data_IF_067988024960
#
_entry.id   IF_067988024960
#
_cell.length_a   1.000
_cell.length_b   1.000
_cell.length_c   1.000
_cell.angle_alpha   90.00
_cell.angle_beta   90.00
_cell.angle_gamma   90.00
#
_symmetry.space_group_name_H-M   'P 1'
#
loop_
_entity.id
_entity.type
_entity.pdbx_description
1 polymer ?
#
# COMPACT_ATOMS: atom_id res chain seq x y z
N UNK A 1 -32.98 27.42 -52.36
CA UNK A 1 -33.65 28.33 -51.32
C UNK A 1 -34.41 27.89 -50.28
N UNK A 2 -33.63 27.69 -48.69
CA UNK A 2 -34.52 27.29 -48.29
C UNK A 2 -34.35 26.39 -47.52
N UNK A 3 -33.46 26.04 -46.01
CA UNK A 3 -33.36 24.88 -45.25
C UNK A 3 -34.42 23.88 -44.50
N UNK A 4 -33.48 22.67 -44.21
CA UNK A 4 -34.86 21.59 -43.52
C UNK A 4 -34.56 21.62 -42.19
N UNK A 5 -35.66 20.53 -41.48
CA UNK A 5 -35.43 20.17 -40.40
C UNK A 5 -35.07 20.81 -39.06
N UNK A 6 -36.31 21.00 -38.63
CA UNK A 6 -36.25 21.38 -36.72
C UNK A 6 -36.84 19.81 -36.07
N UNK A 7 -35.79 19.49 -34.91
CA UNK A 7 -36.47 18.54 -34.28
C UNK A 7 -35.41 18.23 -33.53
N UNK A 8 -33.96 18.14 -33.18
CA UNK A 8 -33.38 18.13 -32.03
C UNK A 8 -33.30 18.50 -30.50
N UNK A 9 -34.44 18.03 -29.73
CA UNK A 9 -34.50 18.03 -28.13
C UNK A 9 -33.20 17.77 -27.29
N UNK A 10 -32.38 19.03 -26.34
CA UNK A 10 -31.16 18.60 -26.09
C UNK A 10 -31.79 17.23 -24.53
N UNK A 11 -31.11 16.20 -24.76
CA UNK A 11 -30.79 15.57 -23.42
C UNK A 11 -30.77 15.81 -22.13
N UNK A 12 -30.96 16.08 -21.21
CA UNK A 12 -31.11 15.84 -19.94
C UNK A 12 -29.24 16.30 -18.69
N UNK A 13 -29.73 17.66 -18.04
CA UNK A 13 -29.05 18.34 -17.19
C UNK A 13 -28.77 16.91 -16.10
N UNK A 14 -27.84 16.48 -15.55
CA UNK A 14 -27.93 15.76 -14.33
C UNK A 14 -28.31 16.80 -13.13
N UNK A 15 -29.50 15.57 -12.88
CA UNK A 15 -29.76 16.35 -11.17
C UNK A 15 -28.92 16.27 -10.30
N UNK A 16 -28.87 17.40 -9.28
CA UNK A 16 -28.02 17.17 -8.46
C UNK A 16 -28.54 16.08 -7.52
N UNK A 17 -28.04 14.79 -6.96
CA UNK A 17 -27.98 14.32 -5.34
C UNK A 17 -27.72 15.23 -4.54
N UNK A 18 -28.38 15.78 -3.31
CA UNK A 18 -27.87 15.74 -2.48
C UNK A 18 -26.96 15.23 -1.12
N UNK A 19 -25.49 15.29 -1.12
CA UNK A 19 -24.94 14.51 -0.43
C UNK A 19 -24.56 14.85 0.98
N UNK A 20 -25.06 14.35 2.28
CA UNK A 20 -25.30 14.51 3.48
C UNK A 20 -24.57 14.55 4.21
N UNK A 21 -22.85 15.08 3.85
CA UNK A 21 -21.60 14.94 4.77
C UNK A 21 -21.16 16.57 4.10
N UNK A 22 -21.44 17.37 5.27
CA UNK A 22 -20.69 18.99 5.93
C UNK A 22 -19.56 19.30 4.89
N UNK A 23 -20.53 20.33 4.00
CA UNK A 23 -19.83 21.27 2.98
C UNK A 23 -18.37 22.33 4.23
N UNK A 24 -17.25 21.59 3.95
CA UNK A 24 -16.68 22.86 3.67
C UNK A 24 -16.24 23.69 2.52
N UNK A 25 -16.20 24.96 2.76
CA UNK A 25 -16.25 25.88 1.82
C UNK A 25 -14.91 25.68 0.48
N UNK A 26 -15.16 25.13 -0.68
CA UNK A 26 -14.30 25.45 -1.99
C UNK A 26 -15.11 26.67 -2.84
N UNK A 27 -15.19 27.85 -2.52
CA UNK A 27 -15.14 28.73 -3.45
C UNK A 27 -13.80 28.29 -3.97
N UNK A 28 -13.65 28.08 -5.09
CA UNK A 28 -13.08 27.76 -6.56
C UNK A 28 -13.30 29.40 -7.12
N UNK A 29 -12.50 30.36 -7.24
CA UNK A 29 -12.67 31.81 -7.55
C UNK A 29 -12.81 31.26 -9.23
N UNK A 30 -13.39 31.80 -10.38
CA UNK A 30 -13.65 31.40 -11.72
C UNK A 30 -12.92 32.54 -12.27
N UNK A 31 -11.68 32.84 -12.16
CA UNK A 31 -10.68 33.48 -12.69
C UNK A 31 -8.45 33.21 -12.76
N UNK A 32 -8.71 31.43 -12.96
CA UNK A 32 -7.28 31.91 -13.31
C UNK A 32 -7.53 30.49 -14.47
N UNK A 33 -6.93 31.25 -15.98
CA UNK A 33 -6.78 30.66 -16.70
C UNK A 33 -6.59 29.12 -16.59
N UNK A 34 -7.41 28.06 -17.66
CA UNK A 34 -6.80 26.82 -17.83
C UNK A 34 -5.59 26.56 -18.45
N UNK A 35 -4.12 27.49 -18.14
CA UNK A 35 -2.84 27.01 -18.68
C UNK A 35 -3.07 25.93 -19.01
N UNK A 36 -3.01 25.42 -20.48
CA UNK A 36 -3.01 24.23 -21.17
C UNK A 36 -1.18 23.79 -20.86
N UNK A 37 -1.17 23.07 -19.56
CA UNK A 37 0.06 22.23 -19.94
C UNK A 37 -0.70 21.00 -20.42
N UNK A 38 -0.71 20.91 -22.12
CA UNK A 38 -0.95 20.05 -22.71
C UNK A 38 1.03 20.34 -22.87
N UNK A 39 1.39 18.86 -22.92
CA UNK A 39 2.88 18.25 -22.92
C UNK A 39 3.46 18.41 -24.26
N UNK A 40 2.59 19.01 -25.29
CA UNK A 40 2.97 19.51 -26.67
C UNK A 40 4.23 20.31 -26.90
N UNK A 41 5.38 19.22 -26.75
CA UNK A 41 6.58 19.75 -27.90
C UNK A 41 6.21 19.44 -29.02
N UNK A 42 5.70 20.43 -30.03
CA UNK A 42 5.03 19.95 -31.27
C UNK A 42 6.06 19.49 -32.17
N UNK A 43 5.15 18.60 -32.62
CA UNK A 43 6.26 18.10 -34.14
C UNK A 43 5.43 19.71 -34.65
N UNK A 44 6.97 19.92 -35.68
CA UNK A 44 6.25 21.28 -36.74
C UNK A 44 5.03 20.69 -37.15
N UNK A 45 3.76 21.67 -37.45
CA UNK A 45 2.95 20.98 -38.47
C UNK A 45 2.95 22.03 -39.51
N UNK A 46 2.88 21.97 -40.99
CA UNK A 46 2.49 22.39 -41.83
C UNK A 46 1.20 23.30 -41.24
N UNK A 47 0.87 24.22 -42.16
CA UNK A 47 -0.13 25.17 -42.37
C UNK A 47 -1.86 24.45 -42.51
N UNK A 48 -1.37 22.79 -43.20
CA UNK A 48 -2.67 22.33 -43.17
C UNK A 48 -2.48 20.93 -41.72
N UNK A 49 -2.08 21.46 -41.07
CA UNK A 49 -2.36 20.59 -39.24
C UNK A 49 -1.51 19.12 -39.99
N UNK A 50 -0.47 18.89 -40.61
CA UNK A 50 0.13 17.30 -41.25
C UNK A 50 1.65 17.80 -40.48
N UNK A 51 1.80 16.46 -40.10
CA UNK A 51 3.26 16.46 -39.67
C UNK A 51 3.91 17.00 -40.67
N UNK A 52 5.16 18.23 -39.69
CA UNK A 52 5.98 18.70 -41.40
C UNK A 52 7.59 17.51 -41.18
N UNK A 53 7.54 16.63 -42.03
CA UNK A 53 8.33 15.56 -42.07
C UNK A 53 9.34 15.75 -43.17
N UNK A 54 9.14 16.82 -43.52
CA UNK A 54 10.48 17.38 -45.26
C UNK A 54 11.64 17.84 -44.47
N UNK A 55 12.09 17.94 -43.21
CA UNK A 55 13.18 18.43 -42.90
C UNK A 55 13.98 17.25 -41.30
N UNK A 56 12.94 16.16 -41.28
CA UNK A 56 13.10 15.67 -39.77
C UNK A 56 13.66 14.52 -40.12
N UNK A 57 15.20 14.55 -39.86
CA UNK A 57 16.59 13.44 -39.76
C UNK A 57 15.78 12.23 -39.28
N UNK A 58 16.26 11.01 -39.76
CA UNK A 58 16.27 9.78 -39.17
C UNK A 58 16.55 9.70 -38.07
N UNK A 59 17.15 10.32 -37.60
CA UNK A 59 18.38 10.66 -36.30
C UNK A 59 17.57 11.19 -35.37
N UNK A 60 16.71 12.41 -35.72
CA UNK A 60 16.06 12.79 -34.81
C UNK A 60 14.86 12.41 -34.37
N UNK A 61 14.09 10.86 -35.06
CA UNK A 61 12.73 10.15 -35.00
C UNK A 61 13.44 9.18 -33.59
N UNK A 62 14.50 8.81 -33.77
CA UNK A 62 15.24 7.78 -33.04
C UNK A 62 15.55 8.53 -31.52
N UNK A 63 15.52 9.62 -31.37
CA UNK A 63 15.95 10.46 -30.81
C UNK A 63 14.99 11.38 -29.72
N UNK A 64 13.57 10.98 -30.07
CA UNK A 64 12.43 11.30 -29.89
C UNK A 64 12.00 9.60 -29.27
N UNK A 65 12.15 8.44 -30.19
CA UNK A 65 11.59 7.47 -29.59
C UNK A 65 12.17 6.96 -28.41
N UNK A 66 13.52 7.02 -28.56
CA UNK A 66 14.59 7.24 -26.73
C UNK A 66 14.34 7.54 -25.79
N UNK A 67 13.45 9.11 -26.13
CA UNK A 67 13.65 9.67 -25.28
C UNK A 67 11.80 9.79 -24.67
N UNK A 68 11.02 8.76 -25.41
CA UNK A 68 9.95 8.82 -24.61
C UNK A 68 10.14 7.39 -23.68
N UNK A 69 10.77 5.94 -24.89
CA UNK A 69 11.34 5.09 -23.42
C UNK A 69 11.82 5.16 -22.70
N UNK A 70 12.74 6.57 -22.53
CA UNK A 70 13.55 6.25 -21.67
C UNK A 70 12.55 6.99 -20.53
N UNK A 71 11.85 7.95 -20.49
CA UNK A 71 10.59 8.62 -20.03
C UNK A 71 9.50 7.40 -19.11
N UNK A 72 8.98 6.38 -20.42
CA UNK A 72 7.95 5.34 -19.90
C UNK A 72 8.79 4.59 -18.87
N UNK A 73 10.22 4.46 -18.59
CA UNK A 73 11.18 3.40 -18.19
C UNK A 73 11.10 4.35 -16.69
N UNK A 74 11.77 5.44 -17.07
CA UNK A 74 11.51 6.66 -15.16
C UNK A 74 10.46 6.54 -15.05
N UNK A 75 8.64 6.20 -15.67
CA UNK A 75 7.52 6.40 -15.09
C UNK A 75 7.19 5.11 -14.08
N UNK A 76 7.58 4.06 -14.90
CA UNK A 76 7.05 2.55 -13.69
C UNK A 76 8.35 2.30 -13.05
N UNK A 77 9.60 3.06 -13.12
CA UNK A 77 10.13 2.50 -11.98
C UNK A 77 9.58 3.89 -10.97
N UNK A 78 9.05 4.88 -10.81
CA UNK A 78 8.70 5.30 -10.29
C UNK A 78 7.13 4.92 -9.72
N UNK A 79 6.42 4.32 -10.17
CA UNK A 79 4.96 3.60 -9.79
C UNK A 79 5.59 2.40 -9.11
N UNK A 80 6.16 1.58 -9.60
CA UNK A 80 6.71 0.57 -8.67
C UNK A 80 7.33 0.87 -7.04
N UNK A 81 8.08 2.03 -7.30
CA UNK A 81 8.32 2.50 -6.14
C UNK A 81 7.22 3.62 -5.31
N UNK A 82 6.22 3.53 -5.74
CA UNK A 82 5.30 4.09 -5.01
C UNK A 82 4.72 3.25 -4.36
N UNK A 83 4.29 1.81 -5.43
CA UNK A 83 3.76 0.97 -4.93
C UNK A 83 4.61 0.37 -3.63
N UNK A 84 5.48 -0.04 -4.14
CA UNK A 84 6.33 -1.05 -2.65
C UNK A 84 6.64 0.40 -1.73
N UNK A 85 6.70 1.50 -1.44
CA UNK A 85 6.31 2.43 -0.30
C UNK A 85 5.00 2.43 0.33
N UNK A 86 4.20 2.34 -0.21
CA UNK A 86 2.73 2.40 -0.23
C UNK A 86 2.61 0.91 1.01
N UNK A 87 2.92 -0.01 0.43
CA UNK A 87 3.02 -1.40 0.92
C UNK A 87 4.05 -1.42 2.44
N UNK A 88 5.11 -1.22 1.94
CA UNK A 88 5.84 -0.87 3.26
C UNK A 88 5.03 -0.16 4.47
N UNK A 89 4.34 0.99 4.26
CA UNK A 89 4.17 1.91 5.64
C UNK A 89 2.60 1.09 5.45
N UNK A 90 1.86 0.47 4.59
CA UNK A 90 0.98 -0.56 5.41
C UNK A 90 1.39 -1.83 5.95
N UNK A 91 2.33 -2.20 6.08
CA UNK A 91 3.47 -3.43 6.73
C UNK A 91 3.56 -3.00 8.02
N UNK A 92 4.26 -1.60 7.49
CA UNK A 92 5.01 -0.88 8.98
C UNK A 92 3.98 -0.52 10.09
N UNK A 93 3.20 0.23 9.27
CA UNK A 93 1.27 0.19 10.31
C UNK A 93 0.77 -0.92 11.36
N UNK A 94 1.26 -2.36 10.49
CA UNK A 94 0.81 -3.51 10.85
C UNK A 94 1.49 -3.99 12.11
N UNK A 95 2.66 -3.77 11.77
CA UNK A 95 3.91 -4.52 12.64
C UNK A 95 4.25 -3.15 13.97
N UNK A 96 3.42 -2.06 13.37
CA UNK A 96 3.99 -1.30 14.75
C UNK A 96 2.45 -1.22 15.93
N UNK A 97 0.96 -1.40 14.68
CA UNK A 97 0.57 -1.96 15.85
C UNK A 97 0.23 -3.34 16.68
N UNK A 98 1.23 -4.23 15.51
CA UNK A 98 1.61 -5.69 16.93
C UNK A 98 2.24 -5.04 17.81
N UNK A 99 3.13 -4.62 17.81
CA UNK A 99 4.33 -4.55 18.95
C UNK A 99 3.48 -3.22 19.77
N UNK A 100 2.82 -2.24 19.50
CA UNK A 100 1.90 -1.69 20.42
C UNK A 100 0.91 -2.48 21.23
N UNK A 101 0.15 -3.70 20.45
CA UNK A 101 -0.76 -4.44 21.15
C UNK A 101 0.26 -5.47 21.90
N UNK A 102 1.25 -5.88 21.75
CA UNK A 102 1.95 -6.35 22.89
C UNK A 102 2.27 -5.68 23.73
N UNK A 103 2.54 -4.72 24.18
CA UNK A 103 3.41 -3.87 24.92
C UNK A 103 2.19 -3.14 25.58
N UNK A 104 1.34 -2.67 25.08
CA UNK A 104 -0.32 -2.60 26.36
C UNK A 104 -1.07 -4.11 26.75
N UNK A 105 -0.60 -5.07 26.15
CA UNK A 105 -1.05 -6.43 26.75
C UNK A 105 -0.34 -6.71 27.80
N UNK A 106 0.99 -6.56 28.00
CA UNK A 106 1.84 -6.74 29.02
C UNK A 106 1.76 -6.06 30.05
N UNK A 107 1.71 -4.58 29.82
CA UNK A 107 1.68 -3.71 30.88
C UNK A 107 -0.05 -4.16 31.69
N UNK A 108 -0.91 -4.50 31.04
CA UNK A 108 -2.16 -4.62 31.39
C UNK A 108 -2.32 -5.99 32.39
N UNK A 109 -1.47 -6.93 32.10
CA UNK A 109 -1.44 -8.21 32.81
C UNK A 109 -0.07 -7.76 34.29
N UNK A 110 0.75 -6.85 33.72
CA UNK A 110 1.18 -6.46 34.84
C UNK A 110 0.57 -5.89 35.86
N UNK A 111 -0.86 -4.59 35.72
CA UNK A 111 -1.51 -4.06 36.71
C UNK A 111 -2.17 -5.10 37.29
N UNK A 112 -3.01 -5.81 36.35
CA UNK A 112 -3.79 -7.20 36.93
C UNK A 112 -3.13 -8.08 38.07
N UNK A 113 -1.56 -8.32 37.59
CA UNK A 113 -1.18 -9.07 38.45
C UNK A 113 -1.12 -8.27 39.63
N UNK A 114 -0.42 -7.00 39.88
CA UNK A 114 -0.37 -6.41 40.89
C UNK A 114 -1.54 -6.11 41.67
N UNK A 115 -2.83 -6.00 41.06
CA UNK A 115 -3.63 -5.87 41.33
C UNK A 115 -4.62 -6.99 41.94
N UNK A 116 -4.71 -8.06 41.68
CA UNK A 116 -4.73 -9.45 42.47
C UNK A 116 -4.22 -9.52 43.42
N UNK A 117 -2.58 -9.40 43.54
CA UNK A 117 -2.15 -9.74 44.88
C UNK A 117 -2.39 -8.56 46.05
N UNK A 118 -2.53 -7.39 45.25
CA UNK A 118 -3.20 -6.13 46.10
C UNK A 118 -4.49 -6.99 46.95
N UNK A 119 -5.65 -7.45 45.96
CA UNK A 119 -6.73 -7.94 46.50
C UNK A 119 -6.86 -9.24 47.36
N UNK A 120 -5.96 -10.00 46.99
CA UNK A 120 -5.52 -10.91 47.79
C UNK A 120 -4.56 -10.66 49.03
N UNK A 121 -3.85 -9.88 49.41
CA UNK A 121 -3.28 -9.91 50.89
C UNK A 121 -4.18 -8.41 51.68
N UNK A 122 -5.65 -8.52 51.11
CA UNK A 122 -6.72 -7.90 52.17
C UNK A 122 -7.12 -8.97 52.97
N UNK A 123 -7.73 -10.25 52.46
CA UNK A 123 -7.73 -11.96 52.89
C UNK A 123 -6.78 -12.68 53.55
N UNK A 124 -5.27 -12.59 53.36
CA UNK A 124 -4.14 -13.31 53.54
C UNK A 124 -2.68 -12.77 53.32
N UNK A 125 -2.11 -13.06 54.35
CA UNK A 125 -0.55 -12.39 54.08
C UNK A 125 0.10 -12.43 52.93
N UNK A 126 0.57 -11.34 52.82
CA UNK A 126 1.46 -11.18 51.79
C UNK A 126 2.14 -11.65 50.61
N UNK A 127 2.84 -12.82 51.73
CA UNK A 127 3.81 -13.65 51.14
C UNK A 127 2.66 -14.67 50.50
N UNK A 128 1.54 -15.14 50.99
CA UNK A 128 0.75 -16.20 50.53
C UNK A 128 -0.11 -15.91 49.20
N UNK A 129 -0.28 -14.92 49.09
CA UNK A 129 -0.51 -13.65 48.09
C UNK A 129 -0.02 -13.67 47.03
N UNK A 130 1.26 -13.39 47.10
CA UNK A 130 2.28 -13.37 46.10
C UNK A 130 2.63 -14.43 45.35
N UNK A 131 2.83 -15.70 46.56
CA UNK A 131 2.81 -16.68 45.72
C UNK A 131 1.53 -17.88 45.30
N UNK A 132 0.60 -17.15 45.33
CA UNK A 132 -0.97 -17.95 44.57
C UNK A 132 -0.51 -17.21 43.32
N UNK A 133 -0.41 -15.78 42.92
CA UNK A 133 0.31 -15.22 41.86
C UNK A 133 1.17 -15.81 41.15
N UNK A 134 2.34 -16.09 41.51
CA UNK A 134 3.23 -16.54 41.17
C UNK A 134 3.27 -18.38 40.19
N UNK A 135 1.80 -18.67 40.98
CA UNK A 135 1.83 -19.61 40.41
C UNK A 135 0.83 -19.68 39.67
N UNK A 136 -0.01 -19.04 39.44
CA UNK A 136 -0.68 -18.53 38.33
C UNK A 136 -0.38 -18.48 36.91
N UNK A 137 1.18 -17.68 37.29
CA UNK A 137 2.16 -17.09 35.74
C UNK A 137 3.07 -18.79 35.38
N UNK A 138 3.06 -19.12 36.74
CA UNK A 138 4.02 -20.49 36.44
C UNK A 138 3.01 -21.38 35.37
N UNK A 139 1.56 -21.44 36.04
CA UNK A 139 0.97 -22.48 34.74
C UNK A 139 0.66 -22.13 33.52
N UNK A 140 0.27 -20.58 33.53
CA UNK A 140 -0.03 -19.70 32.07
C UNK A 140 1.86 -20.06 31.27
N UNK A 141 2.64 -19.67 32.02
CA UNK A 141 3.97 -20.13 31.22
C UNK A 141 4.28 -21.38 30.82
N UNK A 142 4.13 -22.86 31.55
CA UNK A 142 3.93 -24.28 31.23
C UNK A 142 3.17 -24.24 29.85
N UNK A 143 2.01 -23.73 30.21
CA UNK A 143 1.16 -23.94 28.61
C UNK A 143 1.58 -23.36 27.59
N UNK A 144 1.48 -22.32 27.35
CA UNK A 144 2.51 -21.26 26.36
C UNK A 144 3.91 -21.86 26.41
N UNK A 145 4.74 -22.29 26.90
CA UNK A 145 5.68 -22.89 26.56
C UNK A 145 5.12 -23.73 25.37
N UNK A 146 4.17 -24.61 26.15
CA UNK A 146 3.85 -26.40 25.65
C UNK A 146 3.57 -26.09 24.04
N UNK A 147 2.68 -24.98 24.10
CA UNK A 147 2.04 -24.60 22.46
C UNK A 147 3.02 -24.11 21.80
N UNK A 148 3.77 -22.80 22.26
CA UNK A 148 4.69 -22.44 21.65
C UNK A 148 6.06 -23.31 20.98
N UNK A 149 6.57 -24.77 21.66
CA UNK A 149 7.07 -25.59 21.40
C UNK A 149 6.44 -26.43 20.45
N UNK A 150 5.20 -27.12 20.48
CA UNK A 150 4.08 -27.21 19.20
C UNK A 150 3.64 -26.64 18.10
N UNK A 151 3.71 -25.57 18.17
CA UNK A 151 3.49 -24.26 17.03
C UNK A 151 5.13 -24.87 16.15
N UNK A 152 6.05 -24.31 16.66
CA UNK A 152 7.19 -24.45 16.40
C UNK A 152 7.74 -25.26 15.33
N UNK A 153 7.28 -26.59 16.11
CA UNK A 153 7.58 -28.06 15.59
C UNK A 153 6.62 -28.06 14.41
N UNK A 154 5.77 -27.31 13.66
CA UNK A 154 4.88 -27.30 12.51
C UNK A 154 5.35 -26.87 11.52
N UNK A 155 6.21 -25.92 12.04
CA UNK A 155 6.69 -24.82 11.19
C UNK A 155 7.64 -25.53 10.05
N UNK A 156 7.75 -26.46 9.17
CA UNK A 156 8.68 -26.89 8.44
C UNK A 156 9.23 -25.50 7.18
N UNK A 157 10.60 -25.29 7.89
CA UNK A 157 11.19 -24.11 7.29
C UNK A 157 11.80 -24.41 5.41
N UNK A 158 11.55 -25.35 5.06
CA UNK A 158 11.76 -25.88 3.56
C UNK A 158 10.35 -25.56 2.89
N UNK A 159 10.77 -24.17 1.68
CA UNK A 159 9.74 -24.03 0.94
C UNK A 159 9.44 -25.12 -0.12
N UNK A 160 8.74 -26.17 0.28
CA UNK A 160 8.73 -27.01 -0.39
C UNK A 160 8.47 -26.80 -2.34
N UNK A 161 7.44 -25.54 -2.70
CA UNK A 161 7.74 -25.29 -3.79
C UNK A 161 8.59 -24.60 -4.38
N UNK A 162 9.41 -24.04 -3.60
CA UNK A 162 10.61 -23.28 -4.16
C UNK A 162 11.71 -24.52 -4.37
N UNK A 163 12.20 -25.34 -3.62
CA UNK A 163 12.75 -25.92 -3.71
C UNK A 163 12.42 -27.02 -5.13
N UNK A 164 11.83 -27.65 -5.49
CA UNK A 164 11.35 -28.40 -6.81
C UNK A 164 11.55 -27.71 -7.78
N UNK A 165 11.36 -26.75 -7.82
CA UNK A 165 11.36 -25.82 -8.78
C UNK A 165 13.06 -25.48 -9.53
N UNK A 166 13.89 -25.28 -8.08
CA UNK A 166 15.15 -24.79 -8.61
C UNK A 166 16.15 -26.04 -8.63
N UNK A 167 15.47 -27.27 -8.08
CA UNK A 167 16.38 -28.97 -8.35
C UNK A 167 15.77 -29.43 -9.60
N UNK A 168 14.98 -29.17 -10.66
CA UNK A 168 14.47 -29.18 -11.73
C UNK A 168 15.67 -28.66 -12.65
N UNK A 169 16.71 -27.55 -12.43
CA UNK A 169 17.46 -26.96 -13.42
C UNK A 169 19.00 -27.47 -13.24
N UNK A 170 19.36 -28.59 -13.21
CA UNK A 170 20.80 -28.79 -12.90
C UNK A 170 21.48 -28.84 -14.42
N UNK A 171 21.31 -28.14 -15.18
CA UNK A 171 22.14 -27.77 -16.60
C UNK A 171 22.14 -26.77 -16.88
N UNK A 172 21.91 -25.62 -16.79
CA UNK A 172 22.26 -24.13 -17.67
C UNK A 172 23.28 -23.60 -18.05
N UNK A 173 24.15 -23.98 -16.77
CA UNK A 173 25.41 -22.99 -16.38
C UNK A 173 26.57 -24.02 -16.14
N UNK A 174 26.65 -24.79 -17.87
CA UNK A 174 27.95 -25.30 -18.02
C UNK A 174 28.62 -24.09 -18.95
N UNK A 175 29.82 -22.97 -19.07
CA UNK A 175 30.14 -22.29 -19.91
C UNK A 175 30.82 -23.32 -20.71
N UNK A 176 31.05 -22.88 -22.57
CA UNK A 176 31.34 -23.34 -23.42
C UNK A 176 32.80 -22.35 -23.09
#
# INVERSE_FOLDING_TARGET
>A
MSSPYSGATPVGTPQGGQDPYGEANYAVAPDQAYGGHSGTMGTPTTAEGRPDIEGTSVGQLFGELAKDLSTLMRQEVALAKAEVQAEAKKAGKGVGLMVYAGLAGFLTLLFLSHSLMWFLDNLMDTGLAGLIVAVLWGIAAAVGLSMGRKALKQVNPKPERTVDTLSEVPGALKPH
#
